data_IF_536129151846
#
_entry.id   IF_536129151846
#
_cell.length_a   1.000
_cell.length_b   1.000
_cell.length_c   1.000
_cell.angle_alpha   90.00
_cell.angle_beta   90.00
_cell.angle_gamma   90.00
#
_symmetry.space_group_name_H-M   'P 1'
#
loop_
_entity.id
_entity.type
_entity.pdbx_description
1 polymer ?
#
# COMPACT_ATOMS: atom_id res chain seq x y z
N UNK A 1 20.71 -3.68 50.43
CA UNK A 1 19.49 -4.50 50.79
C UNK A 1 19.49 -5.46 49.24
N UNK A 2 20.21 -6.11 49.07
CA UNK A 2 20.36 -7.65 48.16
C UNK A 2 19.18 -7.41 47.09
N UNK A 3 18.87 -7.25 45.99
CA UNK A 3 17.63 -7.75 45.25
C UNK A 3 18.06 -8.78 45.30
N UNK A 4 17.38 -9.82 45.58
CA UNK A 4 17.14 -11.58 44.83
C UNK A 4 17.22 -11.46 43.58
N UNK A 5 17.64 -12.80 43.12
CA UNK A 5 17.45 -13.30 41.52
C UNK A 5 16.12 -13.25 41.55
N UNK A 6 14.95 -13.17 41.52
CA UNK A 6 13.95 -13.54 41.56
C UNK A 6 13.29 -12.55 41.15
N UNK A 7 13.37 -11.17 42.47
CA UNK A 7 13.12 -9.94 41.98
C UNK A 7 13.67 -9.01 41.03
N UNK A 8 15.22 -9.52 40.91
CA UNK A 8 15.62 -9.06 39.60
C UNK A 8 14.85 -9.27 38.48
N UNK A 9 14.46 -10.64 38.03
CA UNK A 9 13.66 -11.29 36.90
C UNK A 9 12.15 -10.30 37.21
N UNK A 10 11.55 -10.55 38.20
CA UNK A 10 10.16 -9.57 37.85
C UNK A 10 10.28 -8.36 37.59
N UNK A 11 11.52 -7.44 38.09
CA UNK A 11 11.44 -6.06 37.77
C UNK A 11 11.73 -5.99 35.89
N UNK A 12 13.03 -7.12 35.45
CA UNK A 12 13.03 -7.08 33.88
C UNK A 12 11.84 -7.42 33.12
N UNK A 13 11.07 -8.32 33.75
CA UNK A 13 9.97 -8.56 32.90
C UNK A 13 8.69 -7.68 32.91
N UNK A 14 8.72 -6.58 34.20
CA UNK A 14 7.73 -5.92 34.20
C UNK A 14 8.12 -4.53 33.15
N UNK A 15 9.24 -4.20 33.30
CA UNK A 15 9.52 -3.22 32.00
C UNK A 15 9.53 -3.64 30.72
N UNK A 16 9.91 -5.20 30.36
CA UNK A 16 9.40 -5.59 29.35
C UNK A 16 8.35 -5.42 28.94
N UNK A 17 7.17 -5.91 29.26
CA UNK A 17 5.70 -5.96 29.86
C UNK A 17 5.14 -4.44 29.47
N UNK A 18 5.74 -3.01 29.58
CA UNK A 18 5.30 -2.26 29.36
C UNK A 18 6.19 -1.71 28.04
N UNK A 19 6.94 -1.97 27.90
CA UNK A 19 7.60 -1.61 26.72
C UNK A 19 6.53 -2.50 25.71
N UNK A 20 6.36 -3.37 25.65
CA UNK A 20 5.68 -3.82 24.72
C UNK A 20 4.18 -3.48 24.85
N UNK A 21 4.07 -3.28 25.85
CA UNK A 21 2.12 -2.50 25.67
C UNK A 21 2.32 -1.23 25.03
N UNK A 22 3.35 -0.41 25.31
CA UNK A 22 3.63 1.19 24.64
C UNK A 22 3.40 0.86 23.34
N UNK A 23 4.36 -0.18 22.79
CA UNK A 23 4.05 -0.70 21.13
C UNK A 23 2.77 -0.76 20.50
N UNK A 24 2.49 -1.62 21.26
CA UNK A 24 1.16 -2.34 20.81
C UNK A 24 -0.24 -1.29 20.75
N UNK A 25 0.01 0.03 22.08
CA UNK A 25 -0.84 0.98 22.10
C UNK A 25 -0.27 2.09 20.50
N UNK A 26 0.88 2.22 20.04
CA UNK A 26 1.20 2.98 19.24
C UNK A 26 0.52 2.09 18.04
N UNK A 27 0.36 0.98 17.66
CA UNK A 27 0.39 0.44 16.49
C UNK A 27 -1.03 0.34 16.36
N UNK A 28 -1.87 0.27 17.71
CA UNK A 28 -3.40 0.35 17.59
C UNK A 28 -4.11 1.97 16.97
N UNK A 29 -3.59 2.65 17.94
CA UNK A 29 -3.69 4.25 17.85
C UNK A 29 -3.74 4.54 15.99
N UNK A 30 -2.28 4.15 15.56
CA UNK A 30 -2.20 3.73 14.04
C UNK A 30 -2.93 3.37 13.34
N UNK A 31 -3.43 1.96 13.26
CA UNK A 31 -5.08 1.54 12.84
C UNK A 31 -6.02 2.50 12.91
N UNK A 32 -5.81 2.46 13.90
CA UNK A 32 -7.86 3.30 13.99
C UNK A 32 -7.71 4.88 13.22
N UNK A 33 -6.74 5.50 13.39
CA UNK A 33 -6.37 6.92 12.51
C UNK A 33 -6.67 6.36 11.03
N UNK A 34 -5.72 5.29 10.37
CA UNK A 34 -6.56 5.18 8.98
C UNK A 34 -7.58 4.49 8.87
N UNK A 35 -8.54 3.85 9.55
CA UNK A 35 -10.05 3.69 9.83
C UNK A 35 -11.01 4.60 9.83
N UNK A 36 -10.80 5.53 10.83
CA UNK A 36 -10.93 6.69 10.90
C UNK A 36 -11.31 7.82 9.47
N UNK A 37 -9.80 7.51 9.10
CA UNK A 37 -9.62 8.41 7.38
C UNK A 37 -10.26 7.39 6.24
N UNK A 38 -10.51 6.11 5.96
CA UNK A 38 -11.22 5.68 5.55
C UNK A 38 -12.54 5.65 5.58
N UNK A 39 -13.13 5.59 6.70
CA UNK A 39 -14.97 5.92 6.55
C UNK A 39 -14.83 7.81 5.99
N UNK A 40 -13.73 8.50 6.60
CA UNK A 40 -13.97 9.97 5.90
C UNK A 40 -14.44 9.95 4.61
N UNK A 41 -13.68 8.82 3.85
CA UNK A 41 -13.56 9.14 2.38
C UNK A 41 -14.50 8.23 1.50
N UNK A 42 -14.81 7.31 2.70
CA UNK A 42 -16.50 6.91 2.18
C UNK A 42 -17.74 7.26 2.38
N UNK A 43 -17.67 8.19 3.54
CA UNK A 43 -18.93 9.14 3.91
C UNK A 43 -19.08 10.33 2.77
N UNK A 44 -17.42 11.10 2.31
CA UNK A 44 -17.49 11.62 1.37
C UNK A 44 -17.95 11.44 -0.04
N UNK A 45 -17.66 10.22 -0.63
CA UNK A 45 -18.37 9.16 -1.83
C UNK A 45 -16.63 9.58 -2.60
N UNK A 46 -16.78 8.48 -3.37
CA UNK A 46 -15.78 8.63 -4.50
C UNK A 46 -15.96 9.85 -5.65
N UNK A 47 -17.23 9.98 -5.69
CA UNK A 47 -17.89 10.98 -6.70
C UNK A 47 -17.35 12.49 -6.29
N UNK A 48 -17.24 12.62 -5.02
CA UNK A 48 -16.70 14.40 -4.38
C UNK A 48 -15.51 14.11 -4.57
N UNK A 49 -14.38 13.71 -4.94
CA UNK A 49 -13.30 13.57 -4.70
C UNK A 49 -12.63 13.97 -6.00
N UNK A 50 -12.45 15.03 -6.25
CA UNK A 50 -11.45 15.80 -7.57
C UNK A 50 -10.08 16.03 -7.79
N UNK A 51 -9.74 15.59 -6.66
CA UNK A 51 -8.22 15.94 -7.10
C UNK A 51 -7.17 15.00 -7.08
N UNK A 52 -6.20 14.58 -7.92
CA UNK A 52 -5.80 13.34 -8.25
C UNK A 52 -4.44 12.61 -6.63
N UNK A 53 -4.39 13.72 -6.24
CA UNK A 53 -3.71 13.78 -4.63
C UNK A 53 -4.62 12.94 -3.90
N UNK A 54 -5.96 13.36 -3.30
CA UNK A 54 -6.67 12.66 -2.48
C UNK A 54 -7.41 12.01 -3.16
N UNK A 55 -7.66 11.29 -4.21
CA UNK A 55 -7.87 10.19 -4.76
C UNK A 55 -6.91 9.07 -4.61
N UNK A 56 -5.45 9.28 -4.71
CA UNK A 56 -4.50 8.26 -4.45
C UNK A 56 -4.59 8.47 -2.96
N UNK A 57 -4.56 9.38 -1.82
CA UNK A 57 -4.48 9.21 -0.58
C UNK A 57 -5.85 8.16 -0.08
N UNK A 58 -6.80 8.18 -0.79
CA UNK A 58 -7.55 7.18 -0.61
C UNK A 58 -7.73 5.46 -1.00
N UNK A 59 -6.88 5.64 -2.74
CA UNK A 59 -6.40 4.69 -2.80
C UNK A 59 -5.27 3.93 -2.19
N UNK A 60 -4.42 4.50 -1.55
CA UNK A 60 -3.55 3.91 -0.72
C UNK A 60 -4.07 3.44 0.48
N UNK A 61 -4.94 3.68 1.12
CA UNK A 61 -5.63 3.39 2.57
C UNK A 61 -6.47 2.41 1.99
N UNK A 62 -6.93 2.23 0.92
CA UNK A 62 -7.62 0.52 0.37
C UNK A 62 -6.50 -0.16 0.32
N UNK A 63 -5.60 0.05 -0.57
CA UNK A 63 -4.22 -0.86 -0.48
C UNK A 63 -3.91 -1.41 0.64
N UNK A 64 -3.56 -0.48 1.52
CA UNK A 64 -3.55 -1.18 3.35
C UNK A 64 -4.09 -2.09 3.92
N UNK A 65 -5.33 -1.99 3.29
CA UNK A 65 -6.97 -2.68 4.09
C UNK A 65 -6.99 -3.82 3.26
N UNK A 66 -6.14 -4.01 2.26
CA UNK A 66 -5.96 -4.97 1.06
C UNK A 66 -7.60 -5.02 -0.07
N UNK A 67 -8.40 -3.97 0.50
CA UNK A 67 -9.65 -3.52 -0.63
C UNK A 67 -8.99 -3.32 -2.13
N UNK A 68 -8.12 -4.35 -2.51
CA UNK A 68 -7.88 -4.27 -3.94
C UNK A 68 -8.47 -3.65 -5.31
N UNK A 69 -10.37 -4.21 -5.13
CA UNK A 69 -10.77 -4.03 -6.39
C UNK A 69 -11.40 -2.64 -6.29
N UNK A 70 -11.66 -1.60 -4.80
CA UNK A 70 -11.78 -0.48 -4.89
C UNK A 70 -10.63 0.22 -4.81
N UNK A 71 -9.59 0.00 -4.63
CA UNK A 71 -8.42 0.68 -4.85
C UNK A 71 -8.38 0.74 -6.36
N UNK A 72 -8.55 -0.29 -7.34
CA UNK A 72 -8.17 -0.23 -8.40
C UNK A 72 -9.16 1.38 -9.42
N UNK A 73 -10.53 0.79 -8.31
CA UNK A 73 -11.80 2.00 -9.40
C UNK A 73 -11.12 3.20 -9.12
N UNK A 74 -11.01 3.82 -7.59
CA UNK A 74 -10.00 5.03 -7.07
C UNK A 74 -9.04 5.45 -7.63
N UNK A 75 -8.15 4.65 -7.73
CA UNK A 75 -6.39 5.36 -8.51
C UNK A 75 -6.67 5.43 -10.29
N UNK A 76 -7.80 4.43 -10.90
CA UNK A 76 -7.96 4.74 -11.87
C UNK A 76 -8.89 6.19 -12.38
N UNK A 77 -9.25 6.75 -11.00
CA UNK A 77 -10.17 8.11 -11.03
C UNK A 77 -8.64 9.05 -11.09
N UNK A 78 -8.08 8.73 -9.93
CA UNK A 78 -6.85 9.42 -9.74
C UNK A 78 -5.79 9.84 -11.07
N UNK A 79 -5.75 8.49 -11.67
CA UNK A 79 -5.21 8.94 -13.16
C UNK A 79 -5.94 9.77 -13.86
N UNK A 80 -7.11 9.38 -14.31
CA UNK A 80 -7.36 10.28 -15.20
C UNK A 80 -7.76 12.12 -14.38
N UNK A 81 -7.78 11.73 -13.17
CA UNK A 81 -7.76 13.63 -12.56
C UNK A 81 -5.98 13.83 -12.44
N UNK A 82 -5.29 13.20 -13.09
CA UNK A 82 -3.73 13.46 -12.67
C UNK A 82 -3.26 14.34 -13.99
N UNK A 83 -3.95 14.61 -14.90
CA UNK A 83 -3.42 15.40 -15.91
C UNK A 83 -1.96 16.53 -16.14
N UNK A 84 -2.98 17.37 -15.03
CA UNK A 84 -2.14 18.99 -13.95
C UNK A 84 -1.01 18.34 -12.92
N UNK A 85 -0.89 16.63 -12.58
CA UNK A 85 0.52 16.58 -11.76
C UNK A 85 1.42 16.64 -12.50
N UNK A 86 2.60 16.61 -11.89
CA UNK A 86 3.70 16.24 -11.86
C UNK A 86 3.89 14.67 -12.10
N UNK A 87 5.18 14.93 -13.09
CA UNK A 87 5.40 13.70 -13.98
C UNK A 87 5.82 12.51 -12.68
N UNK A 88 6.44 13.04 -11.08
CA UNK A 88 6.47 12.03 -10.24
C UNK A 88 5.26 11.78 -9.37
N UNK A 89 4.21 12.60 -9.55
CA UNK A 89 2.76 12.25 -9.15
C UNK A 89 1.96 11.14 -10.00
N UNK A 90 1.71 11.52 -11.30
CA UNK A 90 1.57 10.37 -12.02
C UNK A 90 2.54 9.48 -12.12
N UNK A 91 3.81 9.14 -12.09
CA UNK A 91 4.50 8.07 -12.13
C UNK A 91 4.17 7.03 -10.72
N UNK A 92 3.36 8.09 -9.27
CA UNK A 92 3.43 7.45 -8.17
C UNK A 92 1.85 6.96 -8.41
N UNK A 93 0.82 7.64 -8.82
CA UNK A 93 -0.28 6.80 -9.34
C UNK A 93 -0.20 5.81 -10.06
N UNK A 94 0.87 5.74 -11.35
CA UNK A 94 0.68 4.79 -12.07
C UNK A 94 1.37 3.41 -11.41
N UNK A 95 2.55 3.56 -10.47
CA UNK A 95 3.15 2.49 -10.17
C UNK A 95 2.09 1.16 -8.98
N UNK A 96 0.49 2.80 -8.56
CA UNK A 96 -0.08 2.19 -7.27
C UNK A 96 -1.27 1.55 -8.08
N UNK A 97 -1.35 1.31 -8.79
CA UNK A 97 -2.48 0.99 -9.78
C UNK A 97 -1.33 -0.49 -10.31
N UNK A 98 -0.39 -0.66 -11.03
CA UNK A 98 0.19 -1.54 -11.15
C UNK A 98 -0.37 -2.40 -9.72
N UNK A 99 0.50 -1.92 -8.70
CA UNK A 99 0.71 -2.62 -7.17
C UNK A 99 -0.62 -3.41 -7.22
N UNK A 100 -1.75 -2.34 -7.67
CA UNK A 100 -3.11 -3.08 -7.18
C UNK A 100 -3.32 -3.97 -7.59
N UNK A 101 -3.00 -4.14 -9.32
CA UNK A 101 -3.32 -5.26 -10.17
C UNK A 101 -2.62 -6.52 -9.80
N UNK A 102 -1.45 -6.42 -9.48
CA UNK A 102 -0.65 -7.09 -9.26
C UNK A 102 -0.96 -8.35 -8.39
N UNK A 103 -1.47 -7.37 -7.13
CA UNK A 103 -1.95 -7.90 -5.97
C UNK A 103 -3.51 -8.76 -6.61
N UNK A 104 -4.78 -8.57 -7.53
CA UNK A 104 -5.61 -8.82 -7.85
C UNK A 104 -4.94 -10.04 -8.96
N UNK A 105 -3.41 -10.24 -9.16
CA UNK A 105 -2.97 -11.18 -9.87
C UNK A 105 -3.06 -10.91 -11.30
N UNK A 106 -3.37 -9.78 -11.64
CA UNK A 106 -3.48 -9.10 -13.34
C UNK A 106 -2.18 -8.60 -13.55
N UNK A 107 -1.15 -9.87 -13.80
CA UNK A 107 -0.16 -8.82 -14.14
C UNK A 107 0.10 -8.56 -15.41
N UNK A 108 -0.56 -8.61 -16.36
CA UNK A 108 -0.54 -8.32 -17.72
C UNK A 108 -1.22 -6.32 -17.22
N UNK A 109 -1.94 -6.39 -17.04
CA UNK A 109 -1.98 -4.67 -16.32
C UNK A 109 -1.25 -4.41 -15.50
N UNK A 110 -1.11 -5.16 -14.54
CA UNK A 110 0.54 -4.39 -13.57
C UNK A 110 1.48 -3.82 -14.19
N UNK A 111 1.98 -5.05 -15.36
CA UNK A 111 3.30 -4.34 -16.17
C UNK A 111 2.50 -3.07 -17.08
N UNK A 112 1.54 -3.11 -17.71
CA UNK A 112 1.60 -1.99 -18.55
C UNK A 112 1.45 -0.72 -17.54
N UNK A 113 1.02 -0.47 -15.99
CA UNK A 113 0.96 0.43 -15.62
C UNK A 113 2.20 0.64 -14.66
N UNK A 114 3.18 -0.57 -14.47
CA UNK A 114 4.52 0.07 -14.12
C UNK A 114 5.47 0.98 -15.29
N UNK A 115 5.12 0.53 -16.56
CA UNK A 115 5.86 0.96 -17.45
C UNK A 115 5.43 2.42 -17.84
N UNK A 116 4.18 2.60 -17.41
CA UNK A 116 3.48 4.03 -17.64
C UNK A 116 4.41 4.51 -16.31
N UNK A 117 4.51 4.24 -15.55
CA UNK A 117 5.36 5.01 -14.61
C UNK A 117 6.72 5.34 -14.45
N UNK A 118 7.71 4.00 -15.18
CA UNK A 118 8.90 4.56 -15.90
C UNK A 118 8.57 5.89 -16.78
N UNK A 119 7.89 5.84 -17.92
CA UNK A 119 8.14 6.86 -19.09
C UNK A 119 7.79 8.08 -18.15
N UNK A 120 7.14 8.45 -17.15
CA UNK A 120 6.85 9.43 -16.24
C UNK A 120 8.19 9.86 -15.52
N UNK A 121 8.39 8.50 -14.44
CA UNK A 121 9.50 8.59 -14.33
C UNK A 121 10.64 7.51 -14.41
N UNK A 122 11.61 7.72 -15.45
CA UNK A 122 12.56 6.51 -15.86
C UNK A 122 13.55 5.87 -14.50
N UNK A 123 13.66 6.77 -13.73
CA UNK A 123 14.75 6.06 -12.47
C UNK A 123 13.83 5.78 -11.58
N UNK A 124 12.56 5.61 -11.44
CA UNK A 124 11.66 5.24 -10.35
C UNK A 124 11.78 3.89 -9.57
N UNK A 125 12.75 3.51 -8.98
CA UNK A 125 12.91 2.35 -8.20
C UNK A 125 12.08 1.55 -7.96
N UNK A 126 11.54 2.04 -7.37
CA UNK A 126 10.18 1.13 -6.66
C UNK A 126 9.59 0.54 -7.82
N UNK A 127 8.86 1.30 -9.19
CA UNK A 127 8.54 0.77 -10.45
C UNK A 127 9.00 0.08 -11.02
N UNK A 128 10.42 -0.35 -10.74
CA UNK A 128 11.41 -0.82 -11.40
C UNK A 128 11.26 -2.26 -10.81
N UNK A 129 11.48 -2.29 -9.47
CA UNK A 129 11.48 -3.76 -8.18
C UNK A 129 10.16 -4.19 -9.17
N UNK A 130 8.56 -3.56 -8.79
CA UNK A 130 7.44 -4.31 -9.22
C UNK A 130 7.47 -4.41 -10.43
N UNK A 131 7.96 -4.06 -11.45
CA UNK A 131 7.83 -4.20 -13.13
C UNK A 131 9.01 -5.63 -12.86
N UNK A 132 9.42 -6.29 -12.48
CA UNK A 132 11.04 -7.10 -12.61
C UNK A 132 9.75 -8.41 -11.78
N UNK A 133 9.64 -7.74 -10.66
CA UNK A 133 8.35 -9.26 -9.48
C UNK A 133 7.19 -9.36 -10.71
N UNK A 134 6.60 -8.53 -11.09
CA UNK A 134 5.14 -8.87 -12.24
C UNK A 134 5.61 -9.64 -13.36
N UNK A 135 6.57 -9.31 -13.82
CA UNK A 135 7.23 -10.39 -15.03
C UNK A 135 7.75 -11.57 -14.61
N UNK A 136 8.36 -11.69 -13.37
CA UNK A 136 8.99 -12.88 -13.01
C UNK A 136 7.27 -14.02 -13.07
N UNK A 137 5.79 -13.34 -12.09
CA UNK A 137 4.85 -13.71 -11.75
C UNK A 137 4.22 -13.88 -12.85
N UNK A 138 4.41 -13.38 -13.72
CA UNK A 138 3.15 -13.92 -15.29
C UNK A 138 4.27 -15.13 -15.96
N UNK A 139 5.60 -15.02 -16.39
CA UNK A 139 6.09 -15.84 -16.37
C UNK A 139 5.94 -17.35 -15.86
N UNK A 140 6.10 -17.17 -14.50
CA UNK A 140 5.47 -18.39 -13.77
C UNK A 140 4.13 -18.62 -13.40
N UNK A 141 3.14 -18.12 -13.70
CA UNK A 141 1.68 -17.78 -14.32
C UNK A 141 1.31 -18.92 -15.63
N UNK A 142 1.79 -18.30 -16.47
CA UNK A 142 2.57 -18.90 -17.79
C UNK A 142 2.33 -20.00 -17.62
N UNK A 143 3.87 -20.54 -16.85
CA UNK A 143 3.93 -22.14 -16.63
C UNK A 143 3.29 -22.85 -15.97
N UNK A 144 2.61 -22.53 -14.65
CA UNK A 144 2.02 -23.28 -14.14
C UNK A 144 0.35 -23.63 -15.09
N UNK A 145 0.37 -23.06 -15.90
CA UNK A 145 -0.85 -22.93 -16.65
C UNK A 145 -0.82 -24.14 -17.76
N UNK A 146 0.15 -24.25 -18.29
CA UNK A 146 0.65 -24.90 -19.16
C UNK A 146 1.38 -26.84 -18.88
N UNK A 147 0.83 -27.03 -17.22
CA UNK A 147 1.40 -27.64 -16.55
C UNK A 147 -0.11 -28.81 -16.02
N UNK A 148 -1.07 -28.04 -16.00
CA UNK A 148 -2.42 -28.23 -14.91
C UNK A 148 -2.93 -28.82 -16.40
#
# INVERSE_FOLDING_TARGET
MEISSFQSYLLILFFLLIIISIFVFRQFLKTRNEEISLVKYEQKGIDSLETATELYEFGSIQIKKRLYSQATQTLLKAMKNSKDEPDEGKAIIENALGFTYAAQKDYKKAIKHYKSALQALPKYAVALNNLAAAQQSLFDYDQALLTY
#
